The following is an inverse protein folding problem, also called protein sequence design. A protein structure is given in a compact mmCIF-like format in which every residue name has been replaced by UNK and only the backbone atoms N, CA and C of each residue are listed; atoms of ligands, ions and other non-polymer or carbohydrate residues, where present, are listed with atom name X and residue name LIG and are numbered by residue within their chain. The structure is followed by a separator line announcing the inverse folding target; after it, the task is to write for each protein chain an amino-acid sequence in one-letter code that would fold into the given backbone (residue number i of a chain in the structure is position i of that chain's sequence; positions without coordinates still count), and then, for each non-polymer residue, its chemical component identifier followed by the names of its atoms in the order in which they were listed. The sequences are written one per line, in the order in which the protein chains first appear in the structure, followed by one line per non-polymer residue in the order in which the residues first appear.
data_IF_654837075040
#
_entry.id   IF_654837075040
#
_cell.length_a   1.000
_cell.length_b   1.000
_cell.length_c   1.000
_cell.angle_alpha   90.00
_cell.angle_beta   90.00
_cell.angle_gamma   90.00
#
_symmetry.space_group_name_H-M   'P 1'
#
loop_
_entity.id
_entity.type
_entity.pdbx_description
1 polymer ?
#
# COMPACT_ATOMS: atom_id res chain seq x y z
N UNK A 1 4.40 32.00 -20.36
CA UNK A 1 4.56 30.53 -19.63
C UNK A 1 4.61 30.73 -18.48
N UNK A 2 2.73 30.69 -18.44
CA UNK A 2 2.13 31.01 -16.86
C UNK A 2 2.70 30.00 -15.83
N UNK A 3 3.71 30.59 -14.84
CA UNK A 3 4.12 29.23 -13.60
C UNK A 3 2.89 29.05 -12.87
N UNK A 4 3.02 27.63 -13.28
CA UNK A 4 1.59 27.36 -12.64
C UNK A 4 2.12 27.15 -10.91
N UNK A 5 1.35 27.80 -10.19
CA UNK A 5 1.91 27.46 -8.56
C UNK A 5 1.65 26.00 -8.21
N UNK A 6 2.83 26.16 -7.46
CA UNK A 6 3.41 24.57 -7.16
C UNK A 6 1.86 24.39 -6.20
N UNK A 7 1.28 23.42 -7.11
CA UNK A 7 0.00 22.63 -6.08
C UNK A 7 0.31 22.22 -4.26
N UNK A 8 -0.45 22.63 -3.71
CA UNK A 8 -0.60 21.96 -2.22
C UNK A 8 -0.02 20.52 -2.56
N UNK A 9 1.27 20.14 -1.92
CA UNK A 9 1.86 19.49 -1.68
C UNK A 9 1.05 17.86 -1.45
N UNK A 10 1.36 16.85 -2.29
CA UNK A 10 0.60 16.03 -1.70
C UNK A 10 0.90 15.31 -0.67
N UNK A 11 1.75 15.27 0.36
CA UNK A 11 1.85 15.42 1.67
C UNK A 11 0.84 16.10 2.73
N UNK A 12 -0.13 16.55 2.30
CA UNK A 12 -1.18 17.70 2.63
C UNK A 12 -3.17 16.92 2.02
N UNK A 13 -2.52 15.92 1.39
CA UNK A 13 -3.83 15.93 0.87
C UNK A 13 -4.87 15.26 2.35
N UNK A 14 -5.67 15.55 2.51
CA UNK A 14 -7.22 14.80 2.66
C UNK A 14 -7.46 13.81 2.12
N UNK A 15 -8.21 12.82 3.32
CA UNK A 15 -9.15 11.53 2.89
C UNK A 15 -9.89 11.93 1.47
N UNK A 16 -9.65 11.23 0.35
CA UNK A 16 -10.71 11.41 -0.61
C UNK A 16 -12.20 11.94 -0.33
N UNK A 17 -12.96 11.10 0.65
CA UNK A 17 -14.18 11.78 1.20
C UNK A 17 -14.01 12.13 2.50
N UNK A 18 -14.71 13.41 2.61
CA UNK A 18 -14.60 14.23 4.13
C UNK A 18 -15.74 13.60 4.70
N UNK A 19 -16.57 12.33 4.32
CA UNK A 19 -17.74 11.83 4.88
C UNK A 19 -17.73 10.37 4.81
N UNK A 20 -18.19 9.92 5.95
CA UNK A 20 -18.23 8.21 5.78
C UNK A 20 -19.62 7.66 4.97
N UNK A 21 -20.71 8.74 4.24
CA UNK A 21 -21.71 8.61 2.97
C UNK A 21 -21.26 7.57 1.97
N UNK A 22 -20.01 7.88 1.12
CA UNK A 22 -19.71 7.39 -0.33
C UNK A 22 -19.56 6.10 0.45
N UNK A 23 -19.06 5.44 1.23
CA UNK A 23 -18.44 4.44 1.70
C UNK A 23 -19.89 3.95 1.73
N UNK A 24 -20.63 4.02 2.85
CA UNK A 24 -22.22 3.60 3.09
C UNK A 24 -23.20 3.45 1.63
N UNK A 25 -22.55 3.99 0.83
CA UNK A 25 -23.66 3.93 -0.57
C UNK A 25 -23.18 2.85 -2.03
N UNK A 26 -21.90 2.80 -1.23
CA UNK A 26 -20.79 1.90 -2.27
C UNK A 26 -21.49 0.22 -1.63
N UNK A 27 -20.84 0.20 0.00
CA UNK A 27 -21.47 -1.02 0.64
C UNK A 27 -23.02 -1.32 0.41
N UNK A 28 -23.94 -0.42 0.41
CA UNK A 28 -25.31 -1.11 -0.18
C UNK A 28 -25.46 -1.30 -1.34
N UNK A 29 -25.17 -0.52 -2.17
CA UNK A 29 -24.96 -1.01 -4.22
C UNK A 29 -24.17 -2.33 -4.09
N UNK A 30 -23.16 -3.02 -3.27
CA UNK A 30 -22.62 -4.00 -3.48
C UNK A 30 -23.29 -5.05 -2.60
N UNK A 31 -24.55 -4.62 -1.58
CA UNK A 31 -25.70 -5.50 -1.22
C UNK A 31 -26.83 -5.79 -1.94
N UNK A 32 -27.03 -4.61 -2.57
CA UNK A 32 -28.92 -4.86 -3.50
C UNK A 32 -28.76 -4.81 -5.14
N UNK A 33 -27.53 -4.48 -5.33
CA UNK A 33 -27.12 -4.65 -7.10
C UNK A 33 -26.22 -5.87 -7.17
N UNK A 34 -26.68 -6.72 -8.28
CA UNK A 34 -25.90 -7.57 -9.02
C UNK A 34 -23.90 -6.97 -9.15
N UNK A 35 -23.49 -7.61 -9.79
CA UNK A 35 -21.90 -7.33 -9.48
C UNK A 35 -21.78 -6.52 -10.98
N UNK A 36 -22.04 -7.07 -12.08
CA UNK A 36 -21.97 -5.84 -13.57
C UNK A 36 -22.43 -5.01 -13.50
N UNK A 37 -23.54 -4.13 -12.08
CA UNK A 37 -24.13 -3.34 -12.09
C UNK A 37 -23.34 -2.20 -11.71
N UNK A 38 -22.62 -2.29 -10.32
CA UNK A 38 -22.14 -2.15 -9.51
C UNK A 38 -20.45 -1.68 -10.37
N UNK A 39 -19.91 -2.45 -11.22
CA UNK A 39 -18.77 -2.83 -11.97
C UNK A 39 -19.32 -1.26 -12.93
N UNK A 40 -20.17 -1.18 -13.72
CA UNK A 40 -21.03 -0.45 -15.10
C UNK A 40 -20.31 1.02 -13.42
N UNK A 41 -21.30 1.47 -13.26
CA UNK A 41 -21.61 2.63 -11.39
C UNK A 41 -20.18 2.87 -11.63
N UNK A 42 -19.26 1.98 -11.05
CA UNK A 42 -17.81 2.58 -11.02
C UNK A 42 -17.21 3.01 -12.07
N UNK A 43 -17.31 2.43 -13.12
CA UNK A 43 -16.94 2.40 -14.54
C UNK A 43 -17.05 4.36 -14.91
N UNK A 44 -18.10 4.52 -14.81
CA UNK A 44 -18.92 5.73 -14.53
C UNK A 44 -18.15 6.62 -13.61
N UNK A 45 -18.08 6.31 -12.40
CA UNK A 45 -17.16 7.06 -11.54
C UNK A 45 -15.69 7.35 -11.68
N UNK A 46 -15.21 6.16 -12.04
CA UNK A 46 -13.68 6.30 -12.75
C UNK A 46 -13.96 7.30 -13.42
N UNK A 47 -14.27 7.61 -15.09
CA UNK A 47 -14.37 8.19 -15.98
C UNK A 47 -14.51 9.79 -15.38
N UNK A 48 -15.92 9.92 -14.87
CA UNK A 48 -16.12 10.90 -14.32
C UNK A 48 -14.91 11.99 -13.42
N UNK A 49 -13.87 10.82 -12.69
CA UNK A 49 -12.84 11.53 -12.14
C UNK A 49 -11.91 11.99 -13.31
N UNK A 50 -11.59 10.59 -13.99
CA UNK A 50 -10.66 10.75 -14.90
C UNK A 50 -10.75 12.37 -16.10
N UNK A 51 -12.04 12.76 -16.28
CA UNK A 51 -12.64 14.19 -17.01
C UNK A 51 -12.15 15.45 -16.13
N UNK A 52 -12.78 15.00 -14.98
CA UNK A 52 -12.66 16.33 -13.94
C UNK A 52 -11.82 16.58 -13.17
N UNK A 53 -11.11 15.40 -12.61
CA UNK A 53 -9.25 16.00 -12.10
C UNK A 53 -8.80 15.64 -12.54
N UNK A 54 -8.24 16.68 -13.33
CA UNK A 54 -6.92 17.19 -13.67
C UNK A 54 -5.93 16.81 -13.19
N UNK A 55 -5.51 17.06 -11.58
CA UNK A 55 -4.30 16.51 -11.55
C UNK A 55 -4.55 14.53 -11.43
N UNK A 56 -5.43 13.68 -11.37
CA UNK A 56 -5.15 12.40 -11.19
C UNK A 56 -4.82 12.23 -12.87
N UNK A 57 -5.36 12.30 -13.67
CA UNK A 57 -5.14 12.20 -14.91
C UNK A 57 -3.38 13.08 -15.32
N UNK A 58 -2.99 13.80 -15.25
CA UNK A 58 -1.82 14.47 -15.65
C UNK A 58 -0.90 13.28 -14.72
N UNK A 59 -0.84 13.27 -13.32
CA UNK A 59 -0.34 12.79 -12.63
C UNK A 59 -0.07 10.90 -13.20
N UNK A 60 -0.88 10.74 -13.35
CA UNK A 60 -1.18 8.52 -13.85
C UNK A 60 -0.20 9.02 -15.25
N UNK A 61 -0.47 10.02 -16.43
CA UNK A 61 0.24 10.22 -17.80
C UNK A 61 1.87 10.35 -17.20
N UNK A 62 2.01 11.16 -16.38
CA UNK A 62 3.48 11.56 -15.53
C UNK A 62 3.95 10.40 -15.49
N UNK A 63 3.42 9.48 -14.41
CA UNK A 63 3.97 8.05 -13.98
C UNK A 63 4.23 6.95 -14.98
N UNK A 64 3.13 6.77 -16.08
CA UNK A 64 3.32 5.93 -17.38
C UNK A 64 4.16 6.05 -18.64
N UNK A 65 4.43 7.67 -18.28
CA UNK A 65 5.40 7.99 -19.12
C UNK A 65 6.98 7.82 -18.62
N UNK A 66 7.39 8.08 -17.21
CA UNK A 66 8.20 7.80 -16.57
C UNK A 66 8.61 6.34 -16.74
N UNK A 67 7.67 5.39 -16.64
CA UNK A 67 7.59 3.98 -16.75
C UNK A 67 7.91 3.41 -18.08
N UNK A 68 7.76 4.17 -19.10
CA UNK A 68 7.62 3.83 -20.83
C UNK A 68 9.22 4.45 -20.84
N UNK A 69 9.53 5.35 -20.67
CA UNK A 69 10.97 5.80 -20.58
C UNK A 69 12.17 5.09 -19.94
N UNK A 70 11.75 4.24 -18.82
CA UNK A 70 12.48 3.53 -18.01
C UNK A 70 12.45 1.71 -18.27
N UNK A 71 11.47 1.17 -18.53
CA UNK A 71 10.97 0.18 -19.23
C UNK A 71 11.06 -0.19 -20.74
N UNK A 72 11.31 -1.31 -21.20
CA UNK A 72 11.68 -2.04 -22.59
C UNK A 72 10.65 -2.39 -22.96
N UNK A 73 10.00 -2.84 -21.90
CA UNK A 73 8.81 -3.83 -22.04
C UNK A 73 7.20 -2.92 -22.14
N UNK A 74 7.22 -1.76 -21.41
CA UNK A 74 5.84 -0.94 -21.73
C UNK A 74 6.17 -0.15 -22.34
N UNK A 75 4.78 -0.18 -23.35
CA UNK A 75 5.30 1.01 -24.58
C UNK A 75 2.98 1.50 -24.32
N UNK A 76 1.88 0.81 -23.92
CA UNK A 76 0.77 1.52 -24.17
C UNK A 76 1.10 2.57 -22.57
N UNK A 77 0.76 3.88 -22.44
CA UNK A 77 -0.14 5.06 -21.65
C UNK A 77 -1.46 4.77 -21.95
N UNK A 78 -1.99 3.87 -21.12
CA UNK A 78 -3.42 4.11 -20.42
C UNK A 78 -3.82 4.81 -19.13
N UNK A 79 -3.83 6.25 -18.74
CA UNK A 79 -4.41 6.82 -17.56
C UNK A 79 -5.41 6.21 -16.88
N UNK A 80 -6.57 6.17 -17.76
CA UNK A 80 -7.88 6.25 -17.69
C UNK A 80 -7.79 4.17 -17.30
N UNK A 81 -7.28 3.50 -17.90
CA UNK A 81 -7.23 1.94 -17.27
C UNK A 81 -6.21 2.37 -15.92
N UNK A 82 -5.64 2.78 -15.26
CA UNK A 82 -5.12 2.73 -14.01
C UNK A 82 -6.27 3.97 -13.26
N UNK A 83 -6.93 4.62 -13.65
CA UNK A 83 -7.76 5.10 -12.27
C UNK A 83 -9.15 4.25 -12.19
N UNK A 84 -9.37 3.40 -13.52
CA UNK A 84 -10.43 2.81 -13.26
C UNK A 84 -10.28 1.34 -12.68
N UNK A 85 -8.58 0.86 -12.81
CA UNK A 85 -8.10 -0.22 -11.89
C UNK A 85 -8.34 0.36 -10.05
N UNK A 86 -8.16 1.42 -9.94
CA UNK A 86 -7.71 2.29 -8.76
C UNK A 86 -9.65 2.26 -8.01
N UNK A 87 -10.43 2.29 -8.66
CA UNK A 87 -11.85 2.76 -8.56
C UNK A 87 -12.83 1.17 -8.43
N UNK A 88 -11.83 0.36 -9.27
CA UNK A 88 -12.31 -1.29 -8.77
C UNK A 88 -12.10 -1.73 -8.02
N UNK A 89 -10.68 -1.39 -7.19
CA UNK A 89 -9.52 -1.64 -5.71
C UNK A 89 -10.51 -1.43 -4.42
N UNK A 90 -10.60 0.35 -5.03
CA UNK A 90 -11.85 0.84 -3.79
C UNK A 90 -13.00 0.07 -3.54
N UNK A 91 -13.72 -0.34 -4.47
CA UNK A 91 -14.60 -0.99 -4.32
C UNK A 91 -14.61 -2.20 -3.73
N UNK A 92 -13.92 -3.15 -4.48
CA UNK A 92 -13.41 -4.36 -3.78
C UNK A 92 -12.73 -4.20 -2.22
N UNK A 93 -11.85 -3.59 -2.05
CA UNK A 93 -11.52 -3.17 -0.35
C UNK A 93 -12.74 -2.93 0.17
N UNK A 94 -13.61 -2.62 0.50
CA UNK A 94 -15.24 -2.27 0.85
C UNK A 94 -15.76 -3.51 0.58
N UNK A 95 -15.97 -4.27 -0.35
CA UNK A 95 -15.89 -5.87 -0.47
C UNK A 95 -15.53 -6.54 0.33
N UNK A 96 -14.37 -6.46 0.41
CA UNK A 96 -13.41 -7.76 1.04
C UNK A 96 -13.86 -7.36 2.98
N UNK A 97 -14.60 -6.45 3.54
CA UNK A 97 -14.46 -6.37 5.09
C UNK A 97 -15.98 -7.28 5.60
N UNK A 98 -16.79 -7.52 4.31
CA UNK A 98 -17.98 -8.52 4.63
C UNK A 98 -17.98 -9.88 3.91
N UNK A 99 -17.14 -9.81 2.85
CA UNK A 99 -16.87 -11.10 2.21
C UNK A 99 -15.25 -11.17 1.73
N UNK A 100 -14.66 -11.83 2.78
CA UNK A 100 -13.37 -11.78 2.38
C UNK A 100 -12.93 -12.44 1.52
N UNK A 101 -11.92 -12.29 0.28
CA UNK A 101 -11.71 -13.24 0.17
C UNK A 101 -11.15 -14.53 -0.25
N UNK A 102 -11.69 -15.53 -0.97
CA UNK A 102 -11.75 -17.18 -0.87
C UNK A 102 -10.24 -17.70 -1.23
N UNK A 103 -10.02 -18.15 -0.20
CA UNK A 103 -7.93 -18.47 -0.12
C UNK A 103 -8.19 -19.34 -1.19
N UNK A 104 -9.01 -19.95 -2.28
CA UNK A 104 -8.41 -20.91 -3.66
C UNK A 104 -8.71 -19.51 -4.62
N UNK A 105 -8.69 -18.17 -4.62
CA UNK A 105 -8.83 -17.07 -5.68
C UNK A 105 -7.65 -16.74 -4.91
N UNK A 106 -6.69 -16.83 -3.72
CA UNK A 106 -5.36 -16.07 -3.80
C UNK A 106 -4.26 -17.30 -4.64
N UNK A 107 -3.44 -17.08 -5.41
CA UNK A 107 -2.55 -17.78 -6.07
C UNK A 107 -0.78 -16.79 -5.37
N UNK A 108 -0.33 -17.94 -4.28
CA UNK A 108 1.00 -17.50 -4.04
C UNK A 108 2.04 -17.67 -4.97
N UNK A 109 2.81 -16.94 -5.60
CA UNK A 109 3.12 -16.57 -6.96
C UNK A 109 5.22 -16.08 -6.64
N UNK A 110 5.38 -16.83 -5.06
CA UNK A 110 6.83 -16.29 -4.67
C UNK A 110 7.18 -17.73 -3.74
N UNK A 111 8.42 -17.94 -3.43
CA UNK A 111 9.12 -19.10 -2.76
C UNK A 111 9.07 -18.43 -1.63
N UNK A 112 8.84 -17.52 -0.64
CA UNK A 112 9.10 -17.13 0.86
C UNK A 112 7.72 -17.24 1.64
N UNK A 113 6.17 -17.30 0.72
CA UNK A 113 5.14 -17.28 1.18
C UNK A 113 5.17 -18.35 2.45
N UNK A 114 5.94 -19.46 1.91
CA UNK A 114 5.76 -20.52 2.91
C UNK A 114 6.69 -20.41 4.26
N UNK A 115 7.26 -19.88 4.18
CA UNK A 115 8.99 -19.48 5.20
C UNK A 115 8.02 -18.36 6.31
N UNK A 116 7.27 -17.57 5.78
CA UNK A 116 6.32 -16.54 6.79
C UNK A 116 5.32 -17.19 7.18
N UNK A 117 4.50 -17.78 6.97
CA UNK A 117 3.56 -18.94 7.41
C UNK A 117 4.61 -20.02 8.64
N UNK A 118 5.54 -20.54 8.25
CA UNK A 118 5.96 -21.73 8.97
C UNK A 118 6.75 -20.93 10.11
N UNK A 119 7.59 -19.27 10.02
CA UNK A 119 7.74 -18.47 10.72
C UNK A 119 6.80 -18.01 12.06
N UNK A 120 5.36 -17.82 11.43
CA UNK A 120 4.12 -17.79 11.71
C UNK A 120 3.65 -18.92 13.07
N UNK A 121 3.96 -19.98 12.47
CA UNK A 121 3.26 -20.98 13.27
C UNK A 121 4.21 -21.45 13.94
N UNK A 122 5.43 -21.07 14.40
CA UNK A 122 6.12 -20.96 15.28
C UNK A 122 5.77 -20.09 16.18
N UNK A 123 5.47 -18.88 16.26
CA UNK A 123 4.91 -17.93 17.09
C UNK A 123 5.77 -16.74 17.08
N UNK A 124 6.21 -16.77 15.71
CA UNK A 124 7.78 -15.93 15.91
C UNK A 124 6.88 -14.37 14.36
N UNK A 125 6.51 -13.21 15.45
CA UNK A 125 5.75 -12.48 14.12
C UNK A 125 7.39 -11.77 13.18
N UNK A 126 6.82 -10.84 12.34
CA UNK A 126 7.16 -10.04 11.47
C UNK A 126 7.08 -8.64 11.18
N UNK A 127 7.60 -7.84 10.43
CA UNK A 127 7.42 -6.63 9.92
C UNK A 127 6.98 -7.01 8.83
N UNK A 128 5.89 -6.16 8.23
CA UNK A 128 5.89 -5.97 6.90
C UNK A 128 5.60 -4.85 6.18
N UNK A 129 6.45 -4.56 4.89
CA UNK A 129 6.28 -3.33 4.12
C UNK A 129 5.60 -3.34 3.15
N UNK A 130 4.69 -3.09 3.22
CA UNK A 130 3.74 -2.69 1.48
C UNK A 130 3.82 -1.64 0.45
N UNK A 131 3.15 -1.20 -0.22
CA UNK A 131 3.15 -0.36 -0.78
C UNK A 131 1.68 -0.01 -1.29
N UNK A 132 1.53 1.37 -2.23
CA UNK A 132 0.70 1.40 -2.98
C UNK A 132 0.00 1.10 -4.09
N UNK A 133 1.17 -0.23 -4.66
CA UNK A 133 0.87 -0.92 -5.98
C UNK A 133 0.03 -2.30 -5.51
N UNK A 134 -0.97 -2.51 -6.64
CA UNK A 134 -1.44 -3.22 -5.61
C UNK A 134 -2.89 -3.58 -4.80
N UNK A 135 -3.74 -4.29 -4.16
CA UNK A 135 -4.37 -4.64 -3.27
C UNK A 135 -3.86 -5.06 -1.62
N UNK A 136 -3.81 -3.98 -1.03
CA UNK A 136 -3.11 -4.65 0.34
C UNK A 136 -4.14 -5.28 1.18
N UNK A 137 -5.79 -5.05 0.80
CA UNK A 137 -6.68 -6.16 1.68
C UNK A 137 -6.48 -7.76 1.59
N UNK A 138 -5.33 -8.31 0.56
CA UNK A 138 -5.23 -9.50 0.05
C UNK A 138 -4.31 -9.83 1.24
N UNK A 139 -3.67 -8.95 2.01
CA UNK A 139 -2.66 -9.81 3.48
C UNK A 139 -4.30 -9.65 4.78
N UNK A 140 -5.10 -9.56 4.16
CA UNK A 140 -6.22 -9.82 5.86
C UNK A 140 -6.57 -10.92 5.59
N UNK A 141 -6.63 -11.69 4.61
CA UNK A 141 -6.14 -12.94 3.94
C UNK A 141 -5.28 -14.04 4.50
N UNK A 142 -4.54 -13.61 4.87
CA UNK A 142 -3.46 -14.11 5.81
C UNK A 142 -3.98 -14.15 6.86
N UNK A 143 -4.54 -13.35 7.68
CA UNK A 143 -5.01 -12.87 9.11
C UNK A 143 -6.46 -14.60 9.19
N UNK A 144 -6.86 -15.15 7.98
CA UNK A 144 -8.13 -15.84 8.29
C UNK A 144 -7.47 -17.79 8.27
N UNK A 145 -7.57 -18.24 9.54
CA UNK A 145 -6.46 -19.21 10.04
C UNK A 145 -6.94 -20.46 9.29
N UNK A 146 -7.86 -20.32 8.73
CA UNK A 146 -7.88 -22.36 8.71
C UNK A 146 -7.91 -22.32 6.91
N UNK A 147 -7.43 -21.80 6.49
CA UNK A 147 -7.17 -21.50 5.00
C UNK A 147 -6.04 -21.90 4.40
N UNK A 148 -4.58 -20.95 4.86
CA UNK A 148 -3.29 -20.95 4.70
C UNK A 148 -2.23 -21.45 5.12
N UNK A 149 -3.03 -22.42 6.18
CA UNK A 149 -2.00 -23.19 7.48
C UNK A 149 -1.61 -22.61 8.42
N UNK A 150 -1.68 -21.39 8.79
CA UNK A 150 -1.56 -20.73 9.72
C UNK A 150 -2.54 -21.42 11.14
N UNK A 151 -2.30 -22.37 12.15
CA UNK A 151 -2.69 -22.72 13.34
C UNK A 151 -3.25 -22.00 14.36
N UNK A 152 -2.59 -20.50 14.37
CA UNK A 152 -3.17 -19.69 15.48
C UNK A 152 -3.47 -18.42 14.81
N UNK A 153 -4.99 -17.27 15.93
CA UNK A 153 -4.76 -16.05 15.43
C UNK A 153 -3.69 -15.63 15.47
N UNK A 154 -3.52 -14.82 14.23
CA UNK A 154 -2.67 -13.55 14.55
C UNK A 154 -2.89 -12.11 14.53
N UNK A 155 -2.27 -11.69 15.88
CA UNK A 155 -2.19 -9.93 15.79
C UNK A 155 -1.70 -9.34 14.68
N UNK A 156 -2.48 -8.30 14.29
CA UNK A 156 -1.97 -7.32 13.03
C UNK A 156 -2.08 -6.05 13.74
N UNK A 157 -1.09 -5.14 13.61
CA UNK A 157 -0.71 -3.98 13.94
C UNK A 157 -0.65 -3.35 12.71
N UNK A 158 -1.44 -2.37 12.26
CA UNK A 158 -1.35 -1.81 11.18
C UNK A 158 -0.76 0.03 11.22
N UNK A 159 -0.07 0.07 10.83
CA UNK A 159 1.14 1.46 10.80
C UNK A 159 0.05 2.24 9.62
N UNK A 160 -0.50 3.55 9.93
CA UNK A 160 -1.43 4.43 8.78
C UNK A 160 -1.48 5.84 9.85
N UNK A 161 -1.69 6.96 8.62
CA UNK A 161 -2.48 8.22 8.85
C UNK A 161 -3.67 8.05 9.15
N UNK A 162 -4.13 8.34 10.29
CA UNK A 162 -5.20 8.53 10.64
C UNK A 162 -6.02 9.47 9.76
N UNK A 163 -5.61 10.36 9.78
CA UNK A 163 -6.08 11.99 9.36
C UNK A 163 -6.47 11.40 7.52
N UNK A 164 -5.59 10.54 7.36
CA UNK A 164 -6.22 9.88 5.73
C UNK A 164 -7.31 9.20 5.67
N UNK A 165 -6.71 8.09 6.66
CA UNK A 165 -7.89 6.91 6.47
C UNK A 165 -9.56 6.64 8.37
N UNK A 166 -9.23 7.95 8.81
CA UNK A 166 -10.18 7.97 9.72
C UNK A 166 -11.71 7.83 9.32
N UNK A 167 -12.20 8.02 8.09
CA UNK A 167 -13.49 8.04 7.59
C UNK A 167 -14.05 6.74 7.21
N UNK A 168 -12.71 6.57 6.16
CA UNK A 168 -12.53 4.84 6.04
C UNK A 168 -12.63 3.89 6.78
N UNK A 169 -12.12 4.06 7.99
CA UNK A 169 -12.01 2.99 9.57
C UNK A 169 -13.41 3.12 9.83
N UNK A 170 -13.88 4.31 10.31
CA UNK A 170 -15.26 4.85 11.15
C UNK A 170 -16.64 4.02 10.56
N UNK A 171 -16.43 4.14 8.74
CA UNK A 171 -17.17 3.66 7.87
C UNK A 171 -16.99 2.03 8.00
N UNK A 172 -16.02 1.45 8.13
CA UNK A 172 -15.81 -0.29 8.22
C UNK A 172 -16.22 -0.60 9.66
N UNK A 173 -15.74 0.02 10.49
CA UNK A 173 -16.08 -0.62 11.84
C UNK A 173 -17.41 -0.73 12.08
N UNK A 174 -18.55 0.42 11.88
CA UNK A 174 -19.77 0.71 12.05
C UNK A 174 -20.32 -0.63 10.96
N UNK A 175 -19.62 -1.25 9.96
CA UNK A 175 -20.24 -2.24 9.15
C UNK A 175 -20.02 -4.06 9.61
N UNK A 176 -19.02 -4.08 9.87
CA UNK A 176 -18.01 -5.29 11.06
C UNK A 176 -17.51 -4.80 12.18
N UNK A 177 -18.49 -5.04 13.15
CA UNK A 177 -17.99 -4.58 14.58
C UNK A 177 -16.74 -6.38 14.90
N UNK A 178 -16.43 -7.32 14.26
CA UNK A 178 -16.42 -8.15 14.59
C UNK A 178 -14.75 -7.95 13.83
N UNK A 179 -14.32 -6.77 13.47
CA UNK A 179 -12.56 -6.96 12.71
C UNK A 179 -12.23 -5.20 13.49
N UNK A 180 -11.79 -5.31 14.19
CA UNK A 180 -11.00 -4.62 14.92
C UNK A 180 -9.69 -4.54 14.43
N UNK A 181 -9.05 -3.80 13.52
CA UNK A 181 -7.77 -3.52 13.31
C UNK A 181 -7.12 -2.37 14.68
N UNK A 182 -6.16 -2.92 14.84
CA UNK A 182 -5.52 -2.90 15.68
C UNK A 182 -4.24 -1.39 14.88
N UNK A 183 -5.12 -0.23 14.26
CA UNK A 183 -4.29 0.75 13.92
C UNK A 183 -3.31 1.49 14.59
N UNK A 184 -2.48 1.66 14.61
CA UNK A 184 -1.25 2.94 15.45
C UNK A 184 -0.93 3.58 13.98
N UNK A 185 -1.06 4.84 14.94
CA UNK A 185 -0.87 6.34 13.98
C UNK A 185 0.74 6.61 13.50
N UNK A 186 1.07 6.95 12.66
CA UNK A 186 2.21 6.82 11.83
C UNK A 186 3.07 8.36 12.73
N UNK A 187 2.09 9.60 12.93
CA UNK A 187 2.00 10.61 13.31
C UNK A 187 2.57 10.90 14.82
N UNK A 188 2.19 9.72 15.65
CA UNK A 188 2.65 9.88 16.62
C UNK A 188 3.26 8.82 17.57
N UNK A 189 4.56 8.52 17.12
CA UNK A 189 5.37 7.51 17.44
C UNK A 189 5.88 7.85 18.46
N UNK A 190 5.50 7.42 19.86
CA UNK A 190 6.18 7.45 21.25
C UNK A 190 6.73 6.37 21.48
N UNK A 191 7.89 6.29 22.43
CA UNK A 191 8.22 5.36 23.32
C UNK A 191 7.27 4.03 23.49
N UNK A 192 6.23 4.28 24.05
CA UNK A 192 4.89 3.46 24.04
C UNK A 192 4.32 2.63 22.93
N UNK A 193 4.17 3.56 21.97
CA UNK A 193 4.41 3.00 20.58
C UNK A 193 4.90 1.86 19.84
N UNK A 194 6.27 2.06 20.42
CA UNK A 194 7.72 0.79 19.92
C UNK A 194 7.01 -0.10 20.84
N UNK A 195 6.86 0.03 21.39
CA UNK A 195 6.80 -0.69 22.90
C UNK A 195 5.55 -2.11 22.06
N UNK A 196 4.36 -1.33 21.81
CA UNK A 196 3.19 -1.86 21.19
C UNK A 196 3.97 -2.51 20.17
N UNK A 197 4.60 -2.46 18.96
CA UNK A 197 5.04 -2.76 18.06
C UNK A 197 5.69 -3.70 18.49
N UNK A 198 6.39 -3.74 19.16
CA UNK A 198 7.71 -5.02 19.74
C UNK A 198 6.78 -6.03 20.43
N UNK A 199 5.35 -5.49 21.56
CA UNK A 199 4.33 -6.88 21.77
C UNK A 199 3.70 -7.61 20.93
N UNK A 200 3.67 -6.68 19.63
CA UNK A 200 2.89 -7.56 18.88
C UNK A 200 3.52 -8.41 17.86
N UNK A 201 5.02 -8.31 17.61
CA UNK A 201 6.10 -9.07 17.36
C UNK A 201 5.97 -10.46 17.76
N UNK A 202 6.76 -9.62 18.93
CA UNK A 202 7.03 -10.81 20.06
C UNK A 202 5.70 -12.02 20.49
N UNK A 203 4.66 -11.85 20.09
CA UNK A 203 3.00 -12.28 20.55
C UNK A 203 3.23 -13.01 19.27
N UNK A 204 3.51 -13.07 18.15
CA UNK A 204 3.76 -13.90 16.70
C UNK A 204 3.02 -13.32 16.00
N UNK A 205 2.85 -11.94 16.16
CA UNK A 205 2.09 -11.60 15.25
C UNK A 205 2.67 -10.64 14.08
N UNK A 206 1.68 -9.12 13.01
CA UNK A 206 2.23 -9.36 12.19
C UNK A 206 2.38 -7.41 12.18
N UNK A 207 3.34 -6.87 11.88
CA UNK A 207 3.71 -5.28 12.14
C UNK A 207 3.36 -4.65 10.33
N UNK A 208 2.54 -3.95 10.34
CA UNK A 208 2.38 -3.92 8.38
C UNK A 208 2.39 -2.44 8.62
N UNK A 209 3.47 -1.63 7.55
CA UNK A 209 3.20 -0.24 7.03
C UNK A 209 4.00 -0.13 5.82
N UNK A 210 3.49 0.97 4.63
CA UNK A 210 3.80 1.43 3.67
C UNK A 210 4.80 2.28 3.66
N UNK A 211 5.52 1.16 2.91
CA UNK A 211 7.21 1.93 2.43
C UNK A 211 7.12 2.90 1.07
N UNK A 212 6.35 3.20 0.44
CA UNK A 212 6.39 4.34 -0.58
C UNK A 212 6.01 5.68 -0.49
N UNK A 213 5.36 6.03 0.68
CA UNK A 213 4.69 7.70 1.11
C UNK A 213 5.41 7.88 1.91
N UNK A 214 5.60 8.98 2.01
CA UNK A 214 6.23 9.95 3.12
C UNK A 214 5.29 10.28 3.87
N UNK A 215 5.15 10.38 5.37
CA UNK A 215 3.93 11.16 6.39
C UNK A 215 4.30 12.49 6.52
N UNK A 216 3.28 12.87 6.31
CA UNK A 216 2.69 14.81 6.35
C UNK A 216 3.53 15.11 7.32
N UNK A 217 4.03 14.92 8.25
CA UNK A 217 4.03 15.66 9.62
C UNK A 217 5.88 15.06 9.52
N UNK A 218 6.45 14.47 8.97
CA UNK A 218 7.42 13.85 9.33
C UNK A 218 8.33 13.80 7.85
N UNK A 219 8.10 14.78 7.00
CA UNK A 219 8.38 14.77 5.25
C UNK A 219 9.55 15.71 5.43
N UNK A 220 10.18 16.00 6.09
CA UNK A 220 11.19 16.67 6.21
C UNK A 220 13.25 15.64 6.39
N UNK A 221 12.21 14.24 6.78
CA UNK A 221 13.26 13.11 7.16
C UNK A 221 12.60 12.36 5.87
N UNK A 222 13.07 11.75 4.78
CA UNK A 222 13.17 10.97 3.66
C UNK A 222 14.29 10.38 3.45
N UNK A 223 14.73 8.72 2.26
CA UNK A 223 15.84 8.57 1.98
C UNK A 223 15.23 8.35 0.38
N UNK A 224 16.36 8.81 0.26
CA UNK A 224 16.71 9.45 -1.94
C UNK A 224 17.26 7.54 -2.17
N UNK A 225 16.02 7.07 -3.13
CA UNK A 225 17.02 6.52 -4.09
C UNK A 225 16.37 6.16 -5.24
N UNK A 226 17.03 5.86 -6.40
CA UNK A 226 16.52 5.41 -7.77
C UNK A 226 15.38 5.15 -8.15
N UNK A 227 14.13 5.84 -8.67
CA UNK A 227 12.72 4.85 -8.76
C UNK A 227 12.69 5.36 -10.60
N UNK A 228 12.63 4.12 -11.54
CA UNK A 228 12.23 4.38 -12.42
C UNK A 228 13.50 5.58 -12.92
N UNK A 229 14.75 4.87 -13.24
CA UNK A 229 16.17 6.25 -13.40
C UNK A 229 15.94 7.55 -12.55
N UNK A 230 15.16 7.53 -11.95
CA UNK A 230 14.86 9.07 -11.59
C UNK A 230 15.30 9.05 -9.79
N UNK A 231 15.99 10.00 -9.22
CA UNK A 231 15.95 10.34 -7.40
C UNK A 231 14.27 10.37 -6.93
N UNK A 232 13.85 9.50 -6.15
CA UNK A 232 12.43 9.94 -5.61
C UNK A 232 12.80 9.44 -3.62
N UNK A 233 12.25 10.77 -3.09
CA UNK A 233 12.27 10.34 -1.93
C UNK A 233 11.11 9.25 -1.04
N UNK A 234 11.67 8.75 -0.12
CA UNK A 234 10.99 6.79 0.31
C UNK A 234 10.66 7.31 1.50
N UNK A 235 9.91 6.68 2.39
CA UNK A 235 9.82 7.01 3.78
C UNK A 235 10.87 6.55 4.86
N UNK A 236 11.29 7.86 5.45
CA UNK A 236 11.82 7.24 6.62
C UNK A 236 12.20 6.53 7.63
N UNK A 237 10.47 7.01 7.97
CA UNK A 237 10.51 6.08 9.60
C UNK A 237 9.73 4.73 9.09
N UNK A 238 9.78 4.26 8.41
CA UNK A 238 9.51 2.26 8.21
C UNK A 238 10.60 1.78 7.88
N UNK A 239 11.33 2.28 7.53
CA UNK A 239 12.88 1.73 7.57
C UNK A 239 13.83 1.93 8.66
N UNK A 240 13.63 3.03 8.97
CA UNK A 240 13.56 3.43 10.74
C UNK A 240 13.18 2.24 11.66
N UNK A 241 11.99 2.07 11.89
CA UNK A 241 11.07 1.24 12.77
C UNK A 241 11.37 -0.50 12.48
N UNK A 242 11.93 -0.65 10.90
CA UNK A 242 12.08 -2.05 10.49
C UNK A 242 13.75 -2.38 11.02
N UNK A 243 14.23 -1.32 11.34
CA UNK A 243 15.88 -1.36 11.84
C UNK A 243 16.28 -1.12 13.34
N UNK A 244 15.19 -0.86 13.87
CA UNK A 244 14.63 -0.45 15.34
C UNK A 244 14.35 -1.88 16.04
N UNK A 245 13.14 -2.47 15.30
CA UNK A 245 12.52 -3.51 15.99
C UNK A 245 13.56 -4.84 15.71
N UNK A 246 14.30 -4.72 14.39
CA UNK A 246 15.23 -5.85 14.33
C UNK A 246 14.40 -6.80 13.97
N UNK A 247 13.19 -7.25 13.62
CA UNK A 247 12.12 -8.66 13.60
C UNK A 247 12.55 -8.99 11.91
N UNK A 248 12.64 -9.93 11.17
CA UNK A 248 12.42 -10.54 9.99
C UNK A 248 11.37 -10.04 9.23
N UNK A 249 11.69 -9.17 8.26
CA UNK A 249 10.97 -8.55 7.39
C UNK A 249 10.56 -8.86 5.93
N UNK A 250 9.47 -8.82 5.42
CA UNK A 250 8.94 -9.16 4.43
C UNK A 250 8.60 -7.99 3.68
N UNK A 251 8.54 -7.67 2.23
CA UNK A 251 7.76 -6.91 1.52
C UNK A 251 6.32 -8.16 1.07
N UNK A 252 5.43 -7.57 0.77
CA UNK A 252 4.25 -8.12 0.42
C UNK A 252 3.34 -7.12 -0.63
N UNK A 253 3.30 -7.40 -1.87
CA UNK A 253 1.95 -7.30 -2.88
C UNK A 253 0.86 -8.26 -3.32
N UNK A 254 -0.17 -7.88 -3.69
CA UNK A 254 -1.50 -8.32 -3.78
C UNK A 254 -1.75 -7.13 -4.96
N UNK A 255 -1.73 -8.52 -6.03
CA UNK A 255 -2.39 -8.09 -7.30
C UNK A 255 -3.57 -8.44 -8.03
N UNK A 256 -4.35 -7.80 -8.36
CA UNK A 256 -5.35 -8.31 -9.17
C UNK A 256 -5.33 -9.31 -10.37
N UNK A 257 -5.69 -10.11 -10.46
CA UNK A 257 -5.43 -10.77 -12.11
C UNK A 257 -6.34 -10.59 -13.07
N UNK A 258 -6.19 -10.43 -14.22
CA UNK A 258 -7.65 -10.71 -15.39
C UNK A 258 -7.67 -9.30 -15.61
N UNK A 259 -8.90 -9.13 -16.39
CA UNK A 259 -9.16 -7.91 -16.64
C UNK A 259 -10.18 -7.36 -15.62
N UNK A 260 -10.40 -5.97 -15.88
CA UNK A 260 -10.71 -4.53 -14.53
C UNK A 260 -12.16 -4.84 -14.66
N UNK A 261 -12.56 -6.13 -13.32
CA UNK A 261 -14.10 -6.13 -13.67
C UNK A 261 -14.07 -6.82 -11.54
N UNK A 262 -14.94 -6.38 -11.20
CA UNK A 262 -15.18 -7.02 -9.80
C UNK A 262 -14.95 -8.72 -9.60
N UNK A 263 -13.59 -8.71 -9.92
CA UNK A 263 -13.62 -10.10 -9.21
C UNK A 263 -12.36 -10.29 -7.82
N UNK A 264 -12.58 -11.49 -7.62
CA UNK A 264 -11.94 -11.82 -6.24
C UNK A 264 -10.38 -12.43 -6.30
N UNK A 265 -9.79 -12.47 -7.41
CA UNK A 265 -8.74 -13.20 -7.70
C UNK A 265 -7.51 -12.18 -8.02
N UNK A 266 -6.62 -12.79 -6.86
CA UNK A 266 -5.51 -12.32 -6.41
C UNK A 266 -4.57 -13.14 -7.18
N UNK A 267 -3.31 -12.42 -7.27
CA UNK A 267 -1.64 -12.80 -6.99
C UNK A 267 -1.18 -12.17 -6.07
N UNK A 268 -0.50 -13.03 -5.17
CA UNK A 268 0.23 -12.38 -3.93
C UNK A 268 2.17 -13.08 -3.89
N UNK A 269 2.64 -11.77 -3.55
CA UNK A 269 3.73 -11.99 -3.29
C UNK A 269 4.33 -11.88 -2.13
N UNK A 270 5.01 -12.63 -1.60
CA UNK A 270 6.11 -12.61 -0.40
C UNK A 270 7.71 -12.55 -0.16
N UNK A 271 8.23 -11.62 -0.18
CA UNK A 271 9.43 -10.98 -0.61
C UNK A 271 10.21 -10.78 1.03
N UNK A 272 11.43 -11.97 1.25
CA UNK A 272 11.83 -11.64 2.56
C UNK A 272 12.99 -10.71 2.14
N UNK A 273 12.77 -9.60 3.04
CA UNK A 273 14.46 -8.95 2.73
C UNK A 273 15.83 -9.34 3.24
N UNK A 274 16.72 -9.22 2.72
CA UNK A 274 17.96 -9.58 2.94
C UNK A 274 18.90 -8.82 3.87
N UNK A 275 18.43 -7.70 3.64
CA UNK A 275 19.07 -6.37 4.44
C UNK A 275 19.08 -6.84 6.02
N UNK A 276 20.82 -6.61 6.43
CA UNK A 276 20.55 -7.67 8.01
C UNK A 276 20.39 -6.15 8.73
N UNK A 277 18.98 -6.08 9.70
CA UNK A 277 18.79 -5.20 10.09
C UNK A 277 19.31 -5.22 12.08
N UNK A 278 19.29 -3.89 12.59
CA UNK A 278 19.83 -3.80 13.88
C UNK A 278 20.95 -3.72 14.32
N UNK A 279 21.50 -3.59 15.56
CA UNK A 279 22.36 -3.65 15.79
C UNK A 279 23.20 -1.82 16.10
N UNK A 280 22.21 -1.55 16.84
CA UNK A 280 21.98 -0.27 16.91
C UNK A 280 21.98 1.15 16.57
N UNK A 281 23.27 2.50 16.71
CA UNK A 281 22.77 3.43 16.23
C UNK A 281 23.80 3.45 15.01
N UNK A 282 25.02 2.90 15.50
CA UNK A 282 26.10 2.71 14.19
C UNK A 282 25.81 1.65 12.84
N UNK A 283 25.84 2.48 11.78
CA UNK A 283 25.74 2.15 10.83
C UNK A 283 23.99 1.56 10.21
N UNK A 284 23.38 2.49 11.00
CA UNK A 284 22.12 2.24 11.29
C UNK A 284 21.08 3.38 9.47
N UNK A 285 22.16 4.14 8.95
CA UNK A 285 21.42 4.79 7.82
C UNK A 285 21.85 3.88 6.77
N UNK A 286 22.90 3.33 6.77
CA UNK A 286 23.39 2.25 5.53
C UNK A 286 22.47 0.73 5.81
N UNK A 287 22.11 0.32 6.71
CA UNK A 287 21.24 -0.85 7.19
C UNK A 287 19.79 -0.39 6.23
N UNK A 288 19.28 1.01 6.72
CA UNK A 288 17.95 1.58 6.18
C UNK A 288 18.14 1.47 4.75
N UNK A 289 18.86 2.40 4.35
CA UNK A 289 19.00 2.48 3.18
C UNK A 289 19.36 1.04 2.10
N UNK A 290 19.97 0.44 2.70
CA UNK A 290 19.72 -1.28 1.95
C UNK A 290 18.71 -1.77 1.80
N UNK A 291 18.02 -1.86 3.03
CA UNK A 291 16.05 -2.32 3.00
C UNK A 291 15.59 -1.07 2.20
N UNK A 292 15.30 -0.12 1.89
CA UNK A 292 14.75 1.13 1.25
C UNK A 292 15.00 0.55 -0.24
N UNK A 293 16.62 0.46 -0.55
CA UNK A 293 17.12 -0.26 -2.16
C UNK A 293 16.69 -1.79 -2.57
N UNK A 294 16.17 -2.28 -1.70
CA UNK A 294 15.60 -3.97 -1.69
C UNK A 294 14.39 -3.78 -2.45
N UNK A 295 13.64 -2.90 -1.58
CA UNK A 295 12.10 -2.55 -1.45
C UNK A 295 12.07 -1.85 -2.63
N UNK A 296 13.16 -0.53 -3.25
CA UNK A 296 12.48 0.13 -4.31
C UNK A 296 12.62 -0.79 -6.05
N UNK A 297 14.22 -1.51 -5.65
CA UNK A 297 14.09 -2.93 -6.65
C UNK A 297 12.56 -3.72 -6.69
N UNK A 298 12.25 -4.27 -5.89
CA UNK A 298 11.15 -5.03 -6.06
C UNK A 298 9.85 -4.41 -6.46
N UNK A 299 10.05 -2.97 -5.90
CA UNK A 299 8.42 -2.15 -6.76
C UNK A 299 9.12 -1.82 -7.82
N UNK A 300 9.95 -1.46 -8.54
CA UNK A 300 10.49 -1.48 -10.28
C UNK A 300 9.77 -2.74 -10.77
N UNK A 301 10.19 -3.60 -9.93
CA UNK A 301 9.94 -5.09 -10.96
C UNK A 301 8.42 -5.16 -11.12
N UNK A 302 8.11 -4.97 -9.99
CA UNK A 302 6.27 -5.21 -9.83
C UNK A 302 5.64 -3.91 -10.75
N UNK A 303 5.61 -2.42 -10.78
CA UNK A 303 5.21 -1.60 -11.68
C UNK A 303 5.40 -1.70 -13.21
N UNK A 304 7.01 -2.85 -13.72
CA UNK A 304 6.47 -2.80 -14.89
C UNK A 304 6.15 -4.64 -15.45
N UNK A 305 5.81 -5.18 -14.19
CA UNK A 305 4.50 -6.22 -14.38
C UNK A 305 2.93 -6.46 -14.58
N UNK A 306 2.92 -5.18 -13.59
CA UNK A 306 1.14 -4.46 -13.45
C UNK A 306 1.20 -3.32 -13.43
N UNK A 307 1.69 -2.42 -14.38
CA UNK A 307 1.89 -0.93 -14.96
C UNK A 307 0.46 -0.18 -14.37
N UNK A 308 -0.77 -0.58 -14.14
CA UNK A 308 -2.01 0.08 -14.24
C UNK A 308 -2.43 0.24 -12.68
N UNK A 309 -1.51 -0.86 -11.93
CA UNK A 309 -2.07 -0.82 -10.12
C UNK A 309 -1.31 0.00 -9.38
N UNK A 310 -0.41 0.47 -9.54
CA UNK A 310 0.20 1.90 -9.07
C UNK A 310 -0.45 3.09 -8.83
N UNK A 311 -0.97 2.97 -7.32
CA UNK A 311 -2.23 4.08 -7.17
C UNK A 311 -1.88 5.37 -6.41
N UNK A 312 -0.49 5.75 -6.94
CA UNK A 312 0.20 7.41 -6.85
C UNK A 312 -0.35 8.19 -7.37
N UNK A 313 -1.62 8.81 -7.38
CA UNK A 313 -2.20 10.04 -7.97
C UNK A 313 -1.59 11.29 -7.69
N UNK A 314 -0.10 11.53 -7.61
CA UNK A 314 0.89 12.75 -7.24
C UNK A 314 2.09 12.18 -8.09
N UNK A 315 3.06 13.78 -7.93
CA UNK A 315 4.40 13.78 -8.40
C UNK A 315 4.73 13.51 -7.21
N UNK A 316 5.70 11.77 -7.75
CA UNK A 316 6.30 10.90 -6.62
C UNK A 316 7.71 11.52 -6.67
N UNK A 317 8.26 11.90 -7.41
CA UNK A 317 9.68 12.46 -7.74
C UNK A 317 9.93 14.08 -7.20
N UNK A 318 8.35 14.55 -7.14
CA UNK A 318 9.37 15.91 -5.88
C UNK A 318 9.24 15.40 -4.51
N UNK A 319 10.74 16.15 -4.47
CA UNK A 319 10.91 16.18 -2.50
C UNK A 319 10.19 17.73 -1.81
N UNK A 320 10.19 17.07 -0.27
CA UNK A 320 9.33 17.86 0.51
C UNK A 320 10.06 19.47 0.43
N UNK A 321 11.43 19.93 0.22
CA UNK A 321 12.22 20.87 -0.04
C UNK A 321 11.78 21.38 -1.42
N UNK A 322 11.08 21.23 -2.30
CA UNK A 322 10.92 21.83 -3.43
C UNK A 322 12.36 21.92 -4.11
N UNK A 323 13.03 21.02 -3.93
CA UNK A 323 14.31 20.87 -4.85
C UNK A 323 14.59 19.63 -5.68
N UNK A 324 13.95 20.19 -7.19
CA UNK A 324 14.15 19.38 -8.21
C UNK A 324 15.59 19.67 -7.86
N UNK A 325 15.96 18.12 -8.39
CA UNK A 325 17.40 17.80 -8.26
C UNK A 325 17.64 18.19 -9.83
N UNK A 326 18.49 19.81 -9.75
CA UNK A 326 19.04 19.52 -10.60
C UNK A 326 20.17 19.00 -11.07
N UNK A 327 20.40 18.40 -11.82
CA UNK A 327 21.52 17.35 -12.61
C UNK A 327 21.00 16.71 -14.05
#
# INVERSE_FOLDING_TARGET
MKKIKAGKEWFGEKEASTSTRPYRLTFWCLKHFPRWLVNFITYCAALYFFIFDKRCRLESIRYQKNLKDYSQTFSKIKPLRQVATFAVTIVEKIDCWTNPIPFENIRFSDDDSSALIEQLNQGKGAFIIISHLGDSEVLRSLANKNEIGIKKTIPIAVLSDRDVSSNFSKAMNKMNHNFTLNTIDVNDITPATIEKIMDTINQGGLVVCAGDRLSKNKSERYLTQNFLGKPAPFSYGVYFLADLVAAPTYFVWGFRRGNIVLRRDCEMFVVKAQAKLGGGRKGREERMNALCAEFVQKLEFFVQKYPYQWYNFFDFWMFPNGEENAN
#
